data_IF_023538039754
#
_entry.id   IF_023538039754
#
_cell.length_a   1.000
_cell.length_b   1.000
_cell.length_c   1.000
_cell.angle_alpha   90.00
_cell.angle_beta   90.00
_cell.angle_gamma   90.00
#
_symmetry.space_group_name_H-M   'P 1'
#
loop_
_entity.id
_entity.type
_entity.pdbx_description
1 polymer ?
#
# COMPACT_ATOMS: atom_id res chain seq x y z
N UNK A 1 -7.90 5.22 -19.10
CA UNK A 1 -7.80 3.93 -20.36
C UNK A 1 -8.24 3.00 -19.41
N UNK A 2 -9.19 1.63 -20.19
CA UNK A 2 -9.84 0.53 -19.50
C UNK A 2 -9.03 -0.73 -19.84
N UNK A 3 -8.38 -1.86 -19.65
CA UNK A 3 -7.93 -3.06 -19.83
C UNK A 3 -8.96 -3.95 -20.09
N UNK A 4 -8.23 -4.54 -21.20
CA UNK A 4 -9.05 -5.43 -22.08
C UNK A 4 -8.42 -7.34 -21.58
N UNK A 5 -9.44 -7.76 -21.29
CA UNK A 5 -9.30 -9.28 -21.27
C UNK A 5 -9.68 -10.21 -21.46
N UNK A 6 -9.60 -11.37 -22.13
CA UNK A 6 -10.28 -12.63 -23.11
C UNK A 6 -11.95 -12.26 -22.93
N UNK A 7 -12.48 -11.86 -21.76
CA UNK A 7 -13.86 -12.03 -21.52
C UNK A 7 -14.21 -10.76 -20.64
N UNK A 8 -13.62 -9.82 -20.80
CA UNK A 8 -13.14 -8.88 -19.63
C UNK A 8 -13.24 -7.30 -20.07
N UNK A 9 -14.05 -6.09 -19.56
CA UNK A 9 -12.68 -5.26 -19.93
C UNK A 9 -13.68 -3.88 -18.50
N UNK A 10 -12.63 -3.89 -17.95
CA UNK A 10 -12.44 -3.65 -16.34
C UNK A 10 -11.67 -2.29 -16.02
N UNK A 11 -10.95 -1.72 -15.09
CA UNK A 11 -10.57 -0.97 -14.42
C UNK A 11 -10.72 -1.09 -12.67
N UNK A 12 -9.84 -1.54 -12.09
CA UNK A 12 -10.22 -1.76 -10.91
C UNK A 12 -9.12 -1.23 -10.06
N UNK A 13 -9.05 -0.45 -9.54
CA UNK A 13 -7.89 0.01 -8.43
C UNK A 13 -8.43 -0.03 -7.04
N UNK A 14 -8.02 -0.29 -6.16
CA UNK A 14 -8.01 -0.69 -5.01
C UNK A 14 -6.83 0.21 -4.11
N UNK A 15 -7.47 1.17 -3.15
CA UNK A 15 -6.28 2.16 -1.89
C UNK A 15 -6.33 0.82 -0.52
N UNK A 16 -5.22 0.16 0.04
CA UNK A 16 -4.66 -0.54 0.89
C UNK A 16 -4.16 0.26 1.86
N UNK A 17 -4.40 0.39 3.01
CA UNK A 17 -3.39 0.56 4.08
C UNK A 17 -2.86 -0.23 4.85
N UNK A 18 -1.28 -0.45 5.17
CA UNK A 18 -1.22 -1.56 6.11
C UNK A 18 -0.37 -0.82 7.42
N UNK A 19 -1.10 -1.13 8.22
CA UNK A 19 -0.24 -0.12 9.83
C UNK A 19 0.87 -0.99 10.34
N UNK A 20 1.71 -0.59 10.99
CA UNK A 20 3.25 -1.39 11.58
C UNK A 20 2.38 -2.08 12.88
N UNK A 21 3.03 -3.35 13.40
CA UNK A 21 2.60 -3.69 14.60
C UNK A 21 2.63 -2.76 15.77
N UNK A 22 1.42 -2.71 16.71
CA UNK A 22 1.43 -2.01 17.54
C UNK A 22 1.90 0.04 17.64
N UNK A 23 1.09 -0.33 16.31
CA UNK A 23 1.53 1.86 15.57
C UNK A 23 3.10 1.86 16.04
N UNK A 24 3.73 0.94 15.90
CA UNK A 24 5.34 2.00 16.07
C UNK A 24 5.64 2.59 15.25
N UNK A 25 6.45 4.01 15.55
CA UNK A 25 6.93 4.63 14.92
C UNK A 25 8.59 4.03 13.97
N UNK A 26 8.58 3.35 13.15
CA UNK A 26 9.48 2.01 12.79
C UNK A 26 9.84 2.55 10.99
N UNK A 27 8.68 3.13 10.43
CA UNK A 27 9.27 3.15 8.92
C UNK A 27 10.23 4.83 9.14
N UNK A 28 11.18 4.92 8.98
CA UNK A 28 12.22 5.89 7.97
C UNK A 28 12.40 6.02 7.03
N UNK A 29 12.61 6.95 6.37
CA UNK A 29 13.09 7.31 4.95
C UNK A 29 13.15 5.93 4.31
N UNK A 30 14.59 5.44 4.49
CA UNK A 30 15.26 3.91 3.94
C UNK A 30 14.36 3.12 3.71
N UNK A 31 13.44 2.66 5.01
CA UNK A 31 12.53 1.76 4.93
C UNK A 31 11.19 1.97 3.97
N UNK A 32 11.04 3.33 3.58
CA UNK A 32 9.89 3.78 2.93
C UNK A 32 9.99 3.29 1.54
N UNK A 33 11.32 3.66 1.21
CA UNK A 33 11.76 3.82 0.03
C UNK A 33 11.83 1.97 -0.27
N UNK A 34 12.53 1.27 0.73
CA UNK A 34 12.60 -0.04 0.44
C UNK A 34 11.18 -0.71 0.02
N UNK A 35 10.42 -0.77 1.30
CA UNK A 35 9.00 -0.82 1.46
C UNK A 35 8.25 -0.67 -0.22
N UNK A 36 8.40 0.58 -0.94
CA UNK A 36 8.32 0.71 -2.27
C UNK A 36 8.03 -0.26 -3.10
N UNK A 37 9.90 -0.22 -2.81
CA UNK A 37 10.31 -1.30 -3.91
C UNK A 37 9.86 -2.38 -4.11
N UNK A 38 9.74 -3.28 -2.54
CA UNK A 38 9.22 -4.64 -2.22
C UNK A 38 7.79 -4.59 -2.84
N UNK A 39 7.03 -3.52 -2.72
CA UNK A 39 5.15 -3.89 -3.01
C UNK A 39 5.38 -3.58 -4.59
N UNK A 40 6.14 -2.95 -5.22
CA UNK A 40 6.26 -2.79 -6.70
C UNK A 40 6.89 -4.66 -7.50
N UNK A 41 7.75 -4.43 -7.06
CA UNK A 41 7.91 -5.86 -7.08
C UNK A 41 7.35 -7.26 -7.01
N UNK A 42 6.60 -7.12 -5.40
CA UNK A 42 5.67 -8.34 -5.24
C UNK A 42 4.21 -8.13 -6.21
N UNK A 43 3.67 -6.79 -6.69
CA UNK A 43 2.43 -6.54 -7.18
C UNK A 43 2.82 -6.35 -8.83
N UNK A 44 4.13 -6.59 -9.34
CA UNK A 44 4.32 -7.18 -10.67
C UNK A 44 4.52 -8.57 -10.98
N UNK A 45 5.04 -9.70 -9.65
CA UNK A 45 4.35 -11.31 -9.50
C UNK A 45 2.98 -11.49 -9.69
N UNK A 46 2.00 -10.44 -9.30
CA UNK A 46 1.21 -10.73 -9.27
C UNK A 46 0.20 -10.38 -10.28
N UNK A 47 0.49 -9.50 -11.40
CA UNK A 47 0.62 -9.01 -12.30
C UNK A 47 -0.49 -7.80 -12.09
N UNK A 48 -0.34 -6.79 -10.68
CA UNK A 48 -0.85 -6.03 -10.28
C UNK A 48 0.20 -4.60 -10.66
N UNK A 49 -0.53 -3.65 -11.06
CA UNK A 49 0.24 -2.45 -10.98
C UNK A 49 0.30 -1.34 -9.50
N UNK A 50 1.60 -1.21 -8.98
CA UNK A 50 1.46 -0.13 -7.96
C UNK A 50 1.48 1.71 -8.91
N UNK A 51 0.09 1.90 -8.57
CA UNK A 51 -0.28 3.04 -8.93
C UNK A 51 0.50 4.12 -8.00
N UNK A 52 0.32 4.27 -6.52
CA UNK A 52 0.90 5.31 -6.21
C UNK A 52 1.41 4.68 -4.32
N UNK A 53 2.34 5.13 -3.88
CA UNK A 53 2.66 4.66 -3.02
C UNK A 53 3.26 6.17 -1.90
N UNK A 54 2.81 6.46 -0.44
CA UNK A 54 3.09 6.96 0.42
C UNK A 54 2.88 6.10 2.05
N UNK A 55 3.67 6.78 2.63
CA UNK A 55 3.48 6.18 3.91
C UNK A 55 3.83 7.26 4.96
N UNK A 56 3.20 7.32 6.65
CA UNK A 56 4.17 8.03 7.62
C UNK A 56 4.66 6.69 8.21
N UNK A 57 5.36 7.36 9.85
CA UNK A 57 6.25 6.62 10.15
C UNK A 57 5.46 5.21 11.13
N UNK A 58 4.39 5.02 10.83
CA UNK A 58 3.82 3.78 11.38
C UNK A 58 2.47 3.37 10.27
N UNK A 59 2.69 3.52 9.31
CA UNK A 59 1.98 2.59 8.43
C UNK A 59 2.24 3.36 6.70
N UNK A 60 1.97 2.70 5.84
CA UNK A 60 1.78 2.84 4.08
C UNK A 60 0.60 3.00 3.34
N UNK A 61 -0.17 3.51 2.54
CA UNK A 61 -0.84 3.64 1.57
C UNK A 61 -0.46 3.08 0.56
N UNK A 62 -1.57 2.09 -0.69
CA UNK A 62 -0.47 1.90 -1.83
C UNK A 62 -2.23 2.24 -2.61
N UNK A 63 -2.23 2.53 -3.61
CA UNK A 63 -2.88 2.81 -4.33
C UNK A 63 -2.26 1.42 -5.95
N UNK A 64 -3.30 0.41 -6.04
CA UNK A 64 -3.00 -0.68 -6.82
C UNK A 64 -3.74 -0.58 -7.91
N UNK A 65 -3.46 -1.24 -9.12
CA UNK A 65 -4.51 -1.42 -10.75
C UNK A 65 -4.43 -3.10 -10.11
N UNK A 66 -5.56 -3.67 -10.47
CA UNK A 66 -5.58 -5.22 -10.36
C UNK A 66 -6.61 -5.83 -11.06
N UNK A 67 -6.42 -6.93 -11.44
CA UNK A 67 -7.12 -7.44 -12.11
C UNK A 67 -8.49 -8.42 -11.46
N UNK A 68 -9.61 -8.47 -12.31
CA UNK A 68 -10.87 -9.00 -11.49
C UNK A 68 -10.69 -10.44 -10.91
N UNK A 69 -9.94 -11.39 -11.19
CA UNK A 69 -9.52 -12.50 -10.74
C UNK A 69 -8.62 -12.62 -9.40
N UNK A 70 -8.21 -11.48 -9.08
CA UNK A 70 -6.94 -11.56 -7.88
C UNK A 70 -8.03 -11.35 -6.97
N UNK A 71 -7.76 -12.37 -5.79
CA UNK A 71 -8.43 -12.54 -4.67
C UNK A 71 -7.61 -11.05 -3.72
N UNK A 72 -7.97 -10.20 -3.44
CA UNK A 72 -7.24 -8.81 -2.25
C UNK A 72 -6.57 -9.42 -1.22
N UNK A 73 -7.75 -10.07 -0.39
CA UNK A 73 -7.14 -10.85 1.12
C UNK A 73 -6.00 -11.35 0.64
N UNK A 74 -5.74 -12.29 -0.51
CA UNK A 74 -4.80 -13.13 -0.40
C UNK A 74 -3.30 -12.42 -0.67
N UNK A 75 -3.60 -11.62 -2.03
CA UNK A 75 -2.20 -10.18 -2.57
C UNK A 75 -2.01 -9.82 -1.38
N UNK A 76 -2.74 -9.05 -0.43
CA UNK A 76 -2.45 -8.26 0.90
C UNK A 76 -1.57 -8.94 1.92
N UNK A 77 -2.00 -10.44 2.30
CA UNK A 77 -1.43 -11.68 2.72
C UNK A 77 0.10 -11.63 2.08
N UNK A 78 -0.04 -11.51 0.90
CA UNK A 78 0.97 -11.95 0.14
C UNK A 78 2.42 -10.46 0.18
N UNK A 79 2.04 -9.36 0.64
CA UNK A 79 2.56 -7.96 0.29
C UNK A 79 2.75 -7.89 1.57
N UNK A 80 2.32 -8.10 2.60
CA UNK A 80 2.73 -7.90 4.09
C UNK A 80 3.94 -8.72 4.22
N UNK A 81 3.46 -9.99 4.14
CA UNK A 81 4.50 -11.67 4.45
C UNK A 81 5.63 -11.03 3.68
N UNK A 82 6.22 -10.83 2.53
CA UNK A 82 7.00 -10.96 1.79
C UNK A 82 7.75 -9.16 2.43
N UNK A 83 6.95 -8.54 2.22
CA UNK A 83 7.46 -7.20 3.25
C UNK A 83 8.00 -7.27 4.62
N UNK A 84 7.35 -7.58 5.56
CA UNK A 84 7.96 -8.19 6.79
C UNK A 84 9.41 -8.82 6.52
N UNK A 85 9.23 -10.02 5.97
CA UNK A 85 10.61 -10.71 6.04
C UNK A 85 11.55 -10.14 5.10
N UNK A 86 11.66 -9.41 4.28
CA UNK A 86 12.58 -8.75 3.48
C UNK A 86 13.42 -7.51 4.59
N UNK A 87 12.35 -6.33 5.08
CA UNK A 87 12.76 -5.56 6.13
C UNK A 87 13.32 -5.73 6.74
N UNK A 88 12.81 -6.74 8.02
CA UNK A 88 13.40 -7.76 9.06
C UNK A 88 14.90 -8.29 8.72
N UNK A 89 15.01 -8.77 7.32
CA UNK A 89 16.79 -8.89 7.36
C UNK A 89 17.16 -8.51 6.45
N UNK A 90 16.86 -7.12 6.34
CA UNK A 90 17.82 -6.24 5.31
C UNK A 90 17.85 -5.06 6.93
N UNK A 91 16.72 -4.73 7.65
CA UNK A 91 16.85 -3.78 8.79
C UNK A 91 17.35 -4.70 10.33
N UNK A 92 18.04 -5.26 10.27
CA UNK A 92 17.58 -6.17 11.86
C UNK A 92 17.99 -5.15 13.03
N UNK A 93 18.73 -4.28 13.19
CA UNK A 93 18.23 -3.30 14.47
C UNK A 93 16.85 -2.66 14.83
N UNK A 94 16.46 -2.96 13.33
CA UNK A 94 14.90 -2.50 13.73
C UNK A 94 14.02 -3.50 14.13
N UNK A 95 14.12 -4.63 13.72
CA UNK A 95 13.69 -5.94 14.45
C UNK A 95 13.45 -5.90 16.15
N UNK A 96 15.18 -5.60 16.24
CA UNK A 96 15.13 -5.90 17.75
C UNK A 96 15.10 -4.81 18.85
N UNK A 97 15.30 -3.43 18.13
CA UNK A 97 14.06 -2.16 18.77
C UNK A 97 12.76 -2.10 18.52
N UNK A 98 11.83 -2.77 17.70
CA UNK A 98 10.73 -2.34 18.06
C UNK A 98 9.81 -3.26 18.00
N UNK A 99 9.86 -4.59 17.62
CA UNK A 99 9.38 -5.67 17.86
C UNK A 99 10.44 -6.92 18.55
N UNK A 100 10.99 -6.52 19.43
CA UNK A 100 12.36 -7.23 20.44
C UNK A 100 12.57 -9.09 19.39
N UNK A 101 12.89 -8.82 18.39
CA UNK A 101 13.06 -10.02 17.70
C UNK A 101 12.06 -11.21 17.07
N UNK A 102 10.49 -10.41 17.61
CA UNK A 102 9.76 -11.19 16.54
C UNK A 102 9.28 -11.47 15.20
N UNK A 103 9.21 -12.21 14.57
CA UNK A 103 8.69 -12.52 13.16
C UNK A 103 7.73 -11.39 12.71
N UNK A 104 7.62 -10.30 12.95
CA UNK A 104 6.18 -9.35 12.39
C UNK A 104 7.01 -8.00 12.10
N UNK A 105 5.73 -7.66 11.51
CA UNK A 105 6.42 -5.78 11.17
C UNK A 105 4.97 -5.43 10.56
N UNK A 106 4.26 -6.19 10.44
CA UNK A 106 2.46 -5.50 10.31
C UNK A 106 1.84 -6.28 11.84
N UNK A 107 0.54 -5.33 11.68
CA UNK A 107 -0.60 -5.71 12.09
C UNK A 107 -0.97 -6.58 11.62
N UNK A 108 -1.90 -7.45 12.26
CA UNK A 108 -2.71 -8.15 11.53
C UNK A 108 -4.21 -7.99 10.70
N UNK A 109 -4.44 -6.98 11.15
CA UNK A 109 -5.60 -6.26 9.85
C UNK A 109 -5.03 -5.10 9.30
N UNK A 110 -5.97 -4.42 7.88
CA UNK A 110 -5.78 -4.15 7.09
C UNK A 110 -6.92 -3.37 6.20
N UNK A 111 -6.90 -2.00 5.95
CA UNK A 111 -7.54 -1.60 5.53
C UNK A 111 -7.74 -1.47 3.79
N UNK A 112 -8.66 -1.58 2.95
CA UNK A 112 -8.87 -1.62 1.49
C UNK A 112 -10.64 -0.79 1.18
N UNK A 113 -10.12 -0.27 -0.01
CA UNK A 113 -11.08 0.52 -0.32
C UNK A 113 -10.95 0.06 -1.64
N UNK A 114 -12.18 0.35 -2.68
CA UNK A 114 -12.44 0.43 -3.79
C UNK A 114 -12.20 1.83 -4.22
N UNK A 115 -11.53 2.31 -5.25
CA UNK A 115 -11.11 3.26 -5.76
C UNK A 115 -11.43 3.29 -7.42
N UNK A 116 -13.13 3.59 -7.36
CA UNK A 116 -13.90 3.55 -8.78
C UNK A 116 -14.28 5.37 -9.07
N UNK A 117 -13.23 6.04 -9.60
CA UNK A 117 -13.84 7.05 -10.44
C UNK A 117 -12.76 8.40 -10.01
N UNK A 118 -12.47 8.83 -9.03
CA UNK A 118 -11.70 9.92 -8.42
C UNK A 118 -10.20 9.83 -8.13
N UNK A 119 -8.79 10.14 -8.78
CA UNK A 119 -7.41 10.08 -8.46
C UNK A 119 -7.36 11.03 -7.20
N UNK A 120 -6.34 10.53 -6.31
CA UNK A 120 -5.92 11.53 -5.32
C UNK A 120 -5.79 13.10 -5.52
N UNK A 121 -5.52 12.86 -6.81
CA UNK A 121 -5.05 14.42 -7.28
C UNK A 121 -6.24 15.45 -8.32
N UNK A 122 -7.42 14.63 -8.24
CA UNK A 122 -9.08 15.11 -8.48
C UNK A 122 -9.74 15.23 -7.06
N UNK A 123 -9.24 14.75 -6.22
CA UNK A 123 -9.28 15.20 -4.78
C UNK A 123 -8.64 16.57 -4.28
N UNK A 124 -7.66 16.56 -4.96
CA UNK A 124 -6.45 17.69 -4.82
C UNK A 124 -7.53 19.14 -5.59
N UNK A 125 -7.46 19.02 -6.32
CA UNK A 125 -8.36 19.53 -7.72
C UNK A 125 -9.16 19.94 -6.70
N UNK A 126 -10.09 19.39 -6.44
CA UNK A 126 -11.53 19.79 -5.54
C UNK A 126 -11.54 20.66 -4.35
N UNK A 127 -10.55 19.46 -3.85
CA UNK A 127 -10.48 20.69 -2.42
C UNK A 127 -9.45 22.48 -2.75
N UNK A 128 -9.19 22.63 -4.06
CA UNK A 128 -8.29 23.71 -4.42
C UNK A 128 -9.79 24.74 -5.14
N UNK A 129 -10.99 23.92 -5.79
CA UNK A 129 -12.14 25.03 -5.93
C UNK A 129 -13.10 24.57 -5.03
N UNK A 130 -13.13 24.81 -3.84
CA UNK A 130 -13.81 24.95 -2.88
C UNK A 130 -13.80 26.52 -2.57
N UNK A 131 -14.50 27.43 -2.68
CA UNK A 131 -14.33 28.69 -2.55
C UNK A 131 -14.65 29.21 -1.18
N UNK A 132 -13.96 30.17 -0.51
CA UNK A 132 -13.45 30.41 0.46
C UNK A 132 -14.55 31.26 0.91
N UNK A 133 -15.79 30.59 1.73
CA UNK A 133 -17.01 32.05 2.16
C UNK A 133 -16.09 33.27 2.75
N UNK A 134 -16.56 34.10 1.84
CA UNK A 134 -15.95 35.59 2.79
C UNK A 134 -17.10 35.75 3.76
N UNK A 135 -16.58 36.18 4.60
CA UNK A 135 -16.75 37.47 5.54
C UNK A 135 -15.82 37.65 6.85
#
# INVERSE_FOLDING_TARGET
MYHHGFRSVYRLNAHIVLVVKYRRKAIDKDILVRLQEIFKDTLKKWDCTLLEFNGESDHVHLLIDYKPDQPLSVLIGNLKTVSSRLIRKEFPLLASRYFYNKPCFWTGSYFVASCGGITVEQLKKYVEQQATPEN
#
